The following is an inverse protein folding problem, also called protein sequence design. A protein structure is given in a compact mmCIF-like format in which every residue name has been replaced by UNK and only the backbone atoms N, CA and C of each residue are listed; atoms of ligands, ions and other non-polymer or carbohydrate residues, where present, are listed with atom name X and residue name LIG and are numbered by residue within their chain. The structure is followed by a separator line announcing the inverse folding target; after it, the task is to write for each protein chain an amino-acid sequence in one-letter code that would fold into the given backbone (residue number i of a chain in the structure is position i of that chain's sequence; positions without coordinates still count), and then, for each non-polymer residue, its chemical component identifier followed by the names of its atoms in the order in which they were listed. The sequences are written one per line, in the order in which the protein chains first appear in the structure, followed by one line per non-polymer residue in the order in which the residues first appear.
data_IF_769269391638
#
_entry.id   IF_769269391638
#
_cell.length_a   1.000
_cell.length_b   1.000
_cell.length_c   1.000
_cell.angle_alpha   90.00
_cell.angle_beta   90.00
_cell.angle_gamma   90.00
#
_symmetry.space_group_name_H-M   'P 1'
#
loop_
_entity.id
_entity.type
_entity.pdbx_description
1 polymer ?
#
# COMPACT_ATOMS: atom_id res chain seq x y z
N UNK A 1 18.18 -37.70 -71.35
CA UNK A 1 17.07 -37.94 -70.10
C UNK A 1 18.00 -38.09 -68.81
N UNK A 2 17.57 -36.93 -68.08
CA UNK A 2 17.87 -36.70 -66.65
C UNK A 2 17.60 -37.73 -65.48
N UNK A 3 18.11 -38.45 -64.57
CA UNK A 3 17.63 -39.49 -63.50
C UNK A 3 16.45 -38.39 -62.71
N UNK A 4 15.38 -39.02 -61.96
CA UNK A 4 14.31 -39.17 -60.99
C UNK A 4 14.96 -39.50 -59.95
N UNK A 5 14.82 -38.31 -58.82
CA UNK A 5 14.64 -38.24 -57.82
C UNK A 5 13.63 -38.37 -57.03
N UNK A 6 14.12 -39.99 -55.99
CA UNK A 6 12.55 -39.97 -55.24
C UNK A 6 12.02 -39.29 -54.06
N UNK A 7 11.15 -39.00 -53.91
CA UNK A 7 10.36 -38.15 -52.88
C UNK A 7 10.69 -38.76 -51.26
N UNK A 8 10.64 -37.25 -50.60
CA UNK A 8 11.17 -37.25 -48.99
C UNK A 8 9.98 -38.49 -48.31
N UNK A 9 10.60 -39.02 -46.95
CA UNK A 9 9.65 -39.69 -46.05
C UNK A 9 8.84 -38.83 -45.29
N UNK A 10 7.59 -39.44 -45.13
CA UNK A 10 6.57 -38.63 -44.45
C UNK A 10 6.87 -38.02 -42.67
N UNK A 11 6.95 -36.99 -42.41
CA UNK A 11 7.13 -36.10 -40.89
C UNK A 11 6.30 -36.93 -39.92
N UNK A 12 6.66 -37.74 -38.59
CA UNK A 12 6.33 -38.13 -37.64
C UNK A 12 5.48 -37.16 -36.93
N UNK A 13 4.67 -37.21 -36.05
CA UNK A 13 4.21 -36.47 -35.42
C UNK A 13 4.55 -36.31 -34.08
N UNK A 14 5.12 -35.55 -33.80
CA UNK A 14 5.93 -35.78 -32.09
C UNK A 14 4.42 -35.31 -30.97
N UNK A 15 4.46 -36.18 -30.44
CA UNK A 15 3.88 -36.07 -29.52
C UNK A 15 4.84 -35.39 -28.33
N UNK A 16 4.34 -33.90 -27.80
CA UNK A 16 4.68 -33.30 -26.72
C UNK A 16 4.02 -33.60 -25.94
N UNK A 17 3.97 -33.86 -24.27
CA UNK A 17 3.36 -33.26 -23.19
C UNK A 17 3.39 -32.14 -22.69
N UNK A 18 2.55 -31.23 -22.98
CA UNK A 18 2.68 -29.55 -22.70
C UNK A 18 1.93 -30.02 -21.52
N UNK A 19 2.90 -30.06 -20.42
CA UNK A 19 3.05 -29.89 -18.68
C UNK A 19 1.79 -28.95 -18.65
N UNK A 20 0.71 -29.14 -17.48
CA UNK A 20 0.27 -28.52 -17.03
C UNK A 20 0.56 -27.43 -16.17
N UNK A 21 0.73 -26.09 -17.06
CA UNK A 21 0.75 -25.17 -16.46
C UNK A 21 -0.20 -24.24 -15.67
N UNK A 22 0.16 -25.04 -14.02
CA UNK A 22 -0.71 -24.17 -13.44
C UNK A 22 -0.50 -22.83 -13.43
N UNK A 23 -1.28 -21.72 -13.78
CA UNK A 23 -1.53 -20.54 -13.47
C UNK A 23 -1.41 -20.58 -12.37
N UNK A 24 -0.37 -20.21 -11.74
CA UNK A 24 0.27 -19.62 -10.41
C UNK A 24 -0.55 -18.55 -10.43
N UNK A 25 -1.27 -18.19 -10.00
CA UNK A 25 -2.09 -17.02 -9.86
C UNK A 25 -0.78 -16.27 -9.06
N UNK A 26 -0.23 -15.46 -9.98
CA UNK A 26 1.22 -14.65 -9.64
C UNK A 26 0.14 -13.44 -8.67
N UNK A 27 -0.55 -13.78 -7.48
CA UNK A 27 -0.64 -12.69 -6.51
C UNK A 27 1.06 -12.15 -6.58
N UNK A 28 0.85 -11.26 -7.63
CA UNK A 28 2.38 -10.65 -7.25
C UNK A 28 2.26 -10.52 -5.82
N UNK A 29 3.47 -10.87 -5.50
CA UNK A 29 3.82 -10.26 -4.12
C UNK A 29 4.09 -8.77 -4.21
N UNK A 30 3.35 -7.93 -4.07
CA UNK A 30 3.28 -6.01 -4.21
C UNK A 30 4.27 -5.98 -3.25
N UNK A 31 5.64 -5.81 -4.20
CA UNK A 31 6.60 -5.99 -3.72
C UNK A 31 7.05 -3.88 -3.07
N UNK A 32 6.45 -4.41 -2.02
CA UNK A 32 7.21 -2.90 -1.35
C UNK A 32 6.25 -1.74 -1.31
N UNK A 33 5.27 -1.82 -2.25
CA UNK A 33 4.41 -0.56 -2.50
C UNK A 33 3.53 -0.65 -1.01
N UNK A 34 3.37 -0.55 0.01
CA UNK A 34 2.87 0.01 0.99
C UNK A 34 1.17 -0.17 0.45
N UNK A 35 0.67 -0.58 1.25
CA UNK A 35 -0.88 -0.64 0.84
C UNK A 35 -1.69 0.33 0.38
N UNK A 36 -1.33 1.15 0.99
CA UNK A 36 -1.53 2.95 0.45
C UNK A 36 -1.61 2.83 -0.95
N UNK A 37 -0.68 2.81 -1.94
CA UNK A 37 -1.09 3.07 -3.33
C UNK A 37 -1.91 2.47 -4.10
N UNK A 38 -2.42 1.01 -2.89
CA UNK A 38 -3.32 0.45 -4.39
C UNK A 38 -4.75 0.80 -3.50
N UNK A 39 -5.11 1.25 -2.46
CA UNK A 39 -6.16 1.67 -1.95
C UNK A 39 -6.63 2.81 -2.01
N UNK A 40 -5.76 3.78 -2.14
CA UNK A 40 -5.62 5.36 -1.73
C UNK A 40 -5.10 6.16 -3.59
N UNK A 41 -5.08 7.36 -3.67
CA UNK A 41 -4.93 7.54 -5.00
C UNK A 41 -3.31 8.19 -4.90
N UNK A 42 -2.77 8.41 -5.95
CA UNK A 42 -1.44 9.39 -5.93
C UNK A 42 -0.74 10.27 -4.80
N UNK A 43 -0.04 10.26 -3.55
CA UNK A 43 0.45 11.33 -2.76
C UNK A 43 -0.66 11.53 -1.75
N UNK A 44 -1.81 10.48 -1.56
CA UNK A 44 -2.56 9.72 0.04
C UNK A 44 -1.87 8.68 0.78
N UNK A 45 -1.68 8.39 2.19
CA UNK A 45 -1.62 7.38 2.86
C UNK A 45 -3.14 6.75 3.21
N UNK A 46 -3.15 5.30 2.95
CA UNK A 46 -4.17 4.61 3.84
C UNK A 46 -4.10 4.88 5.18
N UNK A 47 -5.10 5.28 6.53
CA UNK A 47 -4.91 5.14 7.59
C UNK A 47 -5.87 4.55 8.10
N UNK A 48 -6.21 3.65 8.73
CA UNK A 48 -7.33 2.92 10.01
C UNK A 48 -7.74 3.86 10.30
N UNK A 49 -9.41 3.23 10.46
CA UNK A 49 -9.97 4.51 11.13
C UNK A 49 -10.34 3.66 12.04
N UNK A 50 -9.39 3.95 13.59
CA UNK A 50 -9.77 3.57 14.66
C UNK A 50 -9.15 4.18 15.87
N UNK A 51 -9.37 4.15 17.44
CA UNK A 51 -9.34 5.00 18.39
C UNK A 51 -8.00 5.22 18.45
N UNK A 52 -7.03 5.90 18.94
CA UNK A 52 -5.52 6.50 19.08
C UNK A 52 -5.19 5.36 19.68
N UNK A 53 -3.52 5.11 18.89
CA UNK A 53 -3.21 4.34 19.69
C UNK A 53 -3.72 2.63 20.26
N UNK A 54 -4.90 2.54 19.38
CA UNK A 54 -5.27 1.18 19.55
C UNK A 54 -4.38 0.26 18.74
N UNK A 55 -3.93 0.25 17.71
CA UNK A 55 -3.33 -0.46 16.54
C UNK A 55 -1.59 -0.84 17.42
N UNK A 56 -1.09 -1.88 17.46
CA UNK A 56 0.51 -2.30 17.37
C UNK A 56 1.11 -2.20 16.29
N UNK A 57 0.59 -2.57 14.84
CA UNK A 57 1.18 -2.05 13.98
C UNK A 57 -0.10 -1.74 12.64
N UNK A 58 0.54 -1.30 11.72
CA UNK A 58 -0.36 -1.40 10.26
C UNK A 58 -1.00 -2.67 9.75
N UNK A 59 -2.11 -2.61 8.66
CA UNK A 59 -2.30 -4.20 8.61
C UNK A 59 -1.39 -4.37 7.52
N UNK A 60 -0.68 -5.44 7.20
CA UNK A 60 0.12 -5.97 6.18
C UNK A 60 -0.41 -6.48 5.05
N UNK A 61 -1.54 -6.69 5.44
CA UNK A 61 -2.12 -7.22 3.54
C UNK A 61 -3.43 -6.78 3.07
N UNK A 62 -3.69 -6.45 1.42
CA UNK A 62 -4.92 -6.21 1.49
C UNK A 62 -6.07 -6.59 1.81
N UNK A 63 -5.88 -8.30 2.11
CA UNK A 63 -7.19 -9.06 2.97
C UNK A 63 -8.03 -8.15 3.96
N UNK A 64 -6.79 -7.90 5.06
CA UNK A 64 -6.52 -7.20 6.52
C UNK A 64 -7.51 -5.73 6.05
N UNK A 65 -6.64 -4.74 5.28
CA UNK A 65 -7.51 -3.74 5.05
C UNK A 65 -8.74 -3.74 4.33
N UNK A 66 -9.06 -4.88 4.23
CA UNK A 66 -11.05 -4.94 3.53
C UNK A 66 -11.62 -5.27 4.62
N UNK A 67 -10.90 -5.65 5.86
CA UNK A 67 -12.21 -5.46 7.04
C UNK A 67 -11.84 -4.76 7.81
N UNK A 68 -10.87 -3.56 7.96
CA UNK A 68 -10.86 -2.80 8.60
C UNK A 68 -11.35 -1.40 7.56
N UNK A 69 -12.19 -0.28 8.04
CA UNK A 69 -12.42 0.90 7.77
C UNK A 69 -10.97 1.89 7.63
N UNK A 70 -10.59 2.40 6.33
CA UNK A 70 -9.96 3.20 6.32
C UNK A 70 -10.27 4.08 5.15
N UNK A 71 -9.31 5.75 5.65
CA UNK A 71 -9.29 6.47 5.15
C UNK A 71 -7.78 7.28 4.14
N UNK A 72 -8.26 7.81 3.64
CA UNK A 72 -7.01 8.63 2.30
C UNK A 72 -6.57 9.73 3.21
N UNK A 73 -5.41 9.85 3.99
CA UNK A 73 -4.79 11.07 4.15
C UNK A 73 -3.75 11.52 3.53
N UNK A 74 -3.17 12.84 3.75
CA UNK A 74 -2.14 13.58 3.38
C UNK A 74 -1.35 12.77 4.37
N UNK A 75 -0.60 12.38 4.82
CA UNK A 75 0.50 12.28 5.90
C UNK A 75 1.53 13.19 5.92
N UNK A 76 1.33 14.42 5.16
CA UNK A 76 2.30 15.53 4.89
C UNK A 76 2.10 16.96 5.72
N UNK A 77 0.54 17.23 5.85
CA UNK A 77 -0.31 18.58 5.83
C UNK A 77 -1.37 17.82 6.67
N UNK A 78 -1.54 16.82 6.86
CA UNK A 78 -3.20 16.52 7.66
C UNK A 78 -3.05 16.65 9.12
N UNK A 79 -3.80 17.17 10.03
CA UNK A 79 -3.34 17.79 11.45
C UNK A 79 -3.93 16.52 12.20
N UNK A 80 -4.61 15.63 12.13
CA UNK A 80 -4.92 14.38 12.61
C UNK A 80 -4.37 13.14 12.37
N UNK A 81 -3.54 13.16 10.78
CA UNK A 81 -2.62 11.78 10.76
C UNK A 81 -1.15 12.64 10.28
N UNK A 82 -0.40 13.40 10.98
CA UNK A 82 0.77 14.21 10.54
C UNK A 82 1.92 13.61 10.48
N UNK A 83 2.53 12.84 9.42
CA UNK A 83 3.91 11.87 9.72
C UNK A 83 3.54 10.27 9.92
N UNK A 84 2.07 10.18 10.22
CA UNK A 84 1.50 8.61 10.40
C UNK A 84 -0.36 8.67 10.89
N UNK A 85 -0.64 7.37 10.81
CA UNK A 85 -1.95 7.02 10.98
C UNK A 85 -1.84 7.15 12.91
N UNK A 86 -2.61 8.02 13.29
CA UNK A 86 -3.20 8.43 14.93
C UNK A 86 -3.70 7.20 15.41
N UNK A 87 -4.39 6.19 14.87
CA UNK A 87 -4.41 4.70 15.32
C UNK A 87 -3.37 3.82 15.54
N UNK A 88 -2.34 4.10 15.18
CA UNK A 88 -0.80 3.32 15.29
C UNK A 88 -0.32 4.23 16.91
N UNK A 89 -0.34 5.88 16.64
CA UNK A 89 0.12 6.30 17.78
C UNK A 89 -0.63 7.83 17.75
N UNK A 90 -1.06 8.21 19.28
CA UNK A 90 -1.22 8.96 18.72
C UNK A 90 -0.59 10.56 18.47
N UNK A 91 0.62 10.47 19.26
CA UNK A 91 1.81 11.46 18.46
C UNK A 91 1.54 12.05 17.35
N UNK A 92 0.55 11.41 16.30
CA UNK A 92 0.28 11.91 14.53
C UNK A 92 -0.60 12.68 14.66
N UNK A 93 -1.63 13.05 15.98
CA UNK A 93 -2.67 13.91 15.61
C UNK A 93 -2.39 14.98 16.43
N UNK A 94 -1.90 16.32 15.56
CA UNK A 94 -1.29 17.19 16.62
C UNK A 94 -2.18 17.91 17.06
N UNK A 95 -3.56 17.44 17.12
CA UNK A 95 -4.32 18.48 18.26
C UNK A 95 -4.66 17.99 19.44
N UNK A 96 -3.85 16.50 19.65
CA UNK A 96 -3.68 16.11 21.17
C UNK A 96 -2.75 17.04 22.14
N UNK A 97 -2.06 18.10 21.40
CA UNK A 97 -0.45 18.68 22.14
C UNK A 97 -1.33 19.64 22.84
N UNK A 98 -1.28 19.20 24.50
CA UNK A 98 -1.74 19.79 25.51
C UNK A 98 -1.29 21.71 25.49
N UNK A 99 -1.85 22.18 25.96
CA UNK A 99 -1.92 23.84 26.16
C UNK A 99 -1.45 24.55 24.64
N UNK A 100 -1.58 23.63 23.70
CA UNK A 100 -1.14 24.64 22.22
C UNK A 100 -2.97 25.27 21.84
N UNK A 101 -2.11 26.34 21.35
CA UNK A 101 -3.67 27.04 20.32
C UNK A 101 -4.12 27.04 19.06
N UNK A 102 -2.90 26.69 18.87
CA UNK A 102 -2.07 26.86 16.77
C UNK A 102 -1.16 25.71 16.64
N UNK A 103 -1.83 24.75 15.98
CA UNK A 103 -0.88 24.31 15.25
C UNK A 103 -0.59 23.51 13.79
N UNK A 104 -0.06 23.37 12.95
CA UNK A 104 0.35 22.86 11.51
C UNK A 104 0.64 21.75 11.29
N UNK A 105 0.62 21.32 10.29
CA UNK A 105 1.31 19.54 10.05
C UNK A 105 2.48 20.66 8.67
N UNK A 106 3.77 20.04 9.17
CA UNK A 106 4.20 20.44 7.84
C UNK A 106 5.20 19.44 7.63
N UNK A 107 5.19 19.18 6.05
CA UNK A 107 5.78 17.77 5.72
C UNK A 107 6.03 16.80 6.99
N UNK A 108 4.60 16.43 7.24
CA UNK A 108 4.61 15.38 7.94
C UNK A 108 5.28 15.34 9.76
N UNK A 109 5.40 16.31 10.08
CA UNK A 109 6.12 16.85 11.56
C UNK A 109 4.80 17.85 11.68
N UNK A 110 4.70 17.86 13.44
CA UNK A 110 3.31 18.71 14.06
C UNK A 110 4.15 19.94 14.51
N UNK A 111 4.30 21.05 13.98
CA UNK A 111 4.69 22.32 14.70
C UNK A 111 3.35 22.99 15.74
N UNK A 112 3.72 23.45 16.85
CA UNK A 112 3.38 24.34 17.29
C UNK A 112 3.44 25.79 17.04
N UNK A 113 2.43 26.47 16.52
CA UNK A 113 2.33 28.11 15.98
C UNK A 113 2.23 28.62 17.05
N UNK A 114 0.67 28.64 18.43
CA UNK A 114 1.21 29.19 19.06
C UNK A 114 0.57 28.22 20.73
N UNK A 115 1.07 28.97 21.82
CA UNK A 115 0.77 28.25 23.34
C UNK A 115 -0.45 29.57 23.53
N UNK A 116 -1.53 28.96 24.62
CA UNK A 116 -1.98 29.05 25.13
C UNK A 116 -1.11 30.05 26.52
N UNK A 117 -2.12 31.23 26.89
CA UNK A 117 -1.11 31.88 27.98
C UNK A 117 -0.82 31.29 29.17
N UNK A 118 0.45 31.66 29.50
CA UNK A 118 1.34 30.98 30.49
C UNK A 118 2.01 29.17 30.36
N UNK A 119 2.17 28.93 28.96
CA UNK A 119 2.90 27.80 28.59
C UNK A 119 3.61 28.30 27.37
#
# INVERSE_FOLDING_TARGET
PPPHNPPPPPARPSTVPHHWSRETLQQETLTDAAPSAVLCPSGLSACPVAPHSSLSALPATLADWKSLDYECVDLSADLYACGGCPALDSIYDCTIIPHALTFSCVAGTCIVDSCQFGF
#
